data_IF_061669172855
#
_entry.id   IF_061669172855
#
_cell.length_a   1.000
_cell.length_b   1.000
_cell.length_c   1.000
_cell.angle_alpha   90.00
_cell.angle_beta   90.00
_cell.angle_gamma   90.00
#
_symmetry.space_group_name_H-M   'P 1'
#
loop_
_entity.id
_entity.type
_entity.pdbx_description
1 polymer ?
#
# COMPACT_ATOMS: atom_id res chain seq x y z
N UNK A 1 39.62 6.40 11.77
CA UNK A 1 38.39 4.82 10.67
C UNK A 1 37.40 5.93 11.29
N UNK A 2 36.38 6.71 10.22
CA UNK A 2 35.50 6.95 9.89
C UNK A 2 34.54 6.02 10.67
N UNK A 3 33.57 5.89 11.38
CA UNK A 3 32.35 5.18 11.36
C UNK A 3 30.95 5.59 10.87
N UNK A 4 30.81 5.10 9.62
CA UNK A 4 29.87 5.20 9.09
C UNK A 4 28.51 4.97 9.79
N UNK A 5 27.89 6.13 10.43
CA UNK A 5 26.72 6.24 10.93
C UNK A 5 25.67 5.81 9.96
N UNK A 6 25.23 4.68 9.63
CA UNK A 6 23.80 4.13 9.12
C UNK A 6 22.12 5.36 9.86
N UNK A 7 22.38 5.98 8.81
CA UNK A 7 21.04 6.71 9.81
C UNK A 7 19.46 5.84 8.87
N UNK A 8 19.49 4.59 9.88
CA UNK A 8 18.22 3.30 9.65
C UNK A 8 17.79 3.90 11.32
N UNK A 9 16.60 4.53 11.04
CA UNK A 9 15.35 4.84 11.78
C UNK A 9 14.13 6.10 11.94
N UNK A 10 14.03 6.63 10.47
CA UNK A 10 13.38 7.72 10.48
C UNK A 10 11.81 7.01 9.71
N UNK A 11 11.88 6.18 9.20
CA UNK A 11 10.44 5.36 8.32
C UNK A 11 9.56 4.77 9.06
N UNK A 12 9.68 4.36 10.01
CA UNK A 12 8.78 3.51 10.88
C UNK A 12 7.53 3.69 11.15
N UNK A 13 7.04 5.32 11.58
CA UNK A 13 6.10 5.66 12.50
C UNK A 13 4.79 6.17 11.89
N UNK A 14 5.00 7.03 10.36
CA UNK A 14 3.72 7.59 10.18
C UNK A 14 3.08 7.39 9.09
N UNK A 15 2.79 5.43 8.79
CA UNK A 15 1.82 5.32 7.79
C UNK A 15 1.21 3.89 8.26
N UNK A 16 1.03 3.73 9.83
CA UNK A 16 0.68 2.72 10.73
C UNK A 16 -0.94 2.67 10.11
N UNK A 17 -1.39 1.63 9.33
CA UNK A 17 -2.67 1.39 8.99
C UNK A 17 -3.27 0.93 10.19
N UNK A 18 -4.91 1.59 10.94
CA UNK A 18 -5.08 1.10 11.82
C UNK A 18 -5.42 -0.93 12.04
N UNK A 19 -4.53 -1.50 13.10
CA UNK A 19 -4.75 -2.87 12.62
C UNK A 19 -5.68 -4.00 12.06
N UNK A 20 -7.12 -2.71 12.95
CA UNK A 20 -8.38 -3.40 12.65
C UNK A 20 -9.18 -3.18 11.18
N UNK A 21 -8.37 -2.27 10.33
CA UNK A 21 -8.56 -1.88 8.86
C UNK A 21 -7.53 -3.21 8.19
N UNK A 22 -6.71 -3.82 8.44
CA UNK A 22 -5.64 -4.72 7.19
C UNK A 22 -6.10 -5.48 6.77
N UNK A 23 -7.17 -6.02 6.30
CA UNK A 23 -7.92 -7.17 5.60
C UNK A 23 -8.58 -6.16 4.44
N UNK A 24 -9.19 -5.06 4.72
CA UNK A 24 -9.93 -4.45 3.65
C UNK A 24 -8.73 -3.26 3.14
N UNK A 25 -7.72 -3.10 3.62
CA UNK A 25 -6.40 -2.32 3.03
C UNK A 25 -5.89 -3.51 1.79
N UNK A 26 -5.48 -4.18 2.40
CA UNK A 26 -5.45 -5.66 1.31
C UNK A 26 -6.31 -5.48 0.16
N UNK A 27 -7.62 -5.89 0.73
CA UNK A 27 -8.71 -5.73 -0.73
C UNK A 27 -8.45 -4.75 -1.25
N UNK A 28 -8.65 -3.69 -0.88
CA UNK A 28 -8.29 -2.17 -2.06
C UNK A 28 -6.96 -2.44 -2.78
N UNK A 29 -6.12 -2.95 -2.18
CA UNK A 29 -4.40 -2.78 -2.80
C UNK A 29 -5.26 -4.46 -3.72
N UNK A 30 -5.38 -4.97 -3.65
CA UNK A 30 -5.71 -6.41 -4.25
C UNK A 30 -6.63 -5.50 -5.67
N UNK A 31 -7.39 -4.83 -6.13
CA UNK A 31 -8.14 -4.24 -6.99
C UNK A 31 -7.33 -3.56 -8.07
N UNK A 32 -6.02 -2.85 -7.47
CA UNK A 32 -5.37 -1.88 -8.36
C UNK A 32 -3.99 -2.51 -8.48
N UNK A 33 -3.12 -3.23 -7.67
CA UNK A 33 -1.99 -4.21 -7.84
C UNK A 33 -2.19 -5.34 -7.63
N UNK A 34 -2.66 -6.03 -7.94
CA UNK A 34 -2.90 -7.64 -7.44
C UNK A 34 -1.59 -8.64 -7.54
N UNK A 35 -0.88 -8.62 -8.61
CA UNK A 35 0.64 -8.65 -8.92
C UNK A 35 1.50 -8.29 -7.79
N UNK A 36 1.57 -7.03 -7.47
CA UNK A 36 2.47 -6.47 -7.00
C UNK A 36 2.83 -7.19 -5.54
N UNK A 37 4.48 -7.39 -5.62
CA UNK A 37 4.62 -8.41 -4.32
C UNK A 37 4.85 -7.63 -2.86
N UNK A 38 4.00 -8.28 -1.92
CA UNK A 38 4.06 -7.40 -0.97
C UNK A 38 5.59 -7.86 0.36
N UNK A 39 5.92 -8.86 0.15
CA UNK A 39 6.89 -9.48 1.24
C UNK A 39 7.78 -10.69 0.34
N UNK A 40 8.91 -10.60 0.24
CA UNK A 40 9.89 -12.39 -0.40
C UNK A 40 10.39 -12.36 0.77
N UNK A 41 10.46 -13.56 0.74
CA UNK A 41 11.55 -14.84 1.95
C UNK A 41 12.40 -16.36 1.08
N UNK A 42 13.20 -16.30 0.74
CA UNK A 42 14.33 -16.60 0.46
C UNK A 42 13.57 -16.76 -1.35
N UNK A 43 13.19 -17.71 -2.03
CA UNK A 43 12.96 -17.85 -3.17
C UNK A 43 11.21 -17.66 -3.47
N UNK A 44 11.09 -17.65 -2.37
CA UNK A 44 9.40 -17.36 -2.52
C UNK A 44 8.93 -15.65 -2.10
N UNK A 45 8.16 -15.54 -3.38
CA UNK A 45 7.24 -13.96 -2.83
C UNK A 45 5.77 -14.27 -3.14
N UNK A 46 5.41 -13.33 -2.38
CA UNK A 46 4.15 -12.87 -1.86
C UNK A 46 3.02 -11.94 -2.42
N UNK A 47 2.41 -12.25 -3.28
CA UNK A 47 1.53 -11.02 -3.97
C UNK A 47 0.43 -10.70 -3.36
N UNK A 48 -0.46 -9.60 -3.67
CA UNK A 48 -1.62 -9.01 -2.72
C UNK A 48 -2.66 -9.78 -3.72
N UNK A 49 -2.97 -10.59 -4.48
CA UNK A 49 -3.81 -11.77 -4.74
C UNK A 49 -3.78 -12.51 -3.88
N UNK A 50 -2.58 -13.32 -3.92
CA UNK A 50 -2.67 -14.71 -3.11
C UNK A 50 -2.40 -14.41 -1.30
N UNK A 51 -2.21 -12.93 -1.28
CA UNK A 51 -2.33 -12.66 0.30
C UNK A 51 -4.16 -12.29 0.48
N UNK A 52 -4.70 -12.16 -0.07
CA UNK A 52 -6.21 -11.64 -0.21
C UNK A 52 -6.84 -13.36 0.15
N UNK A 53 -6.40 -13.92 -1.07
CA UNK A 53 -6.90 -15.57 -0.78
C UNK A 53 -6.85 -16.14 0.32
N UNK A 54 -5.78 -15.91 0.68
CA UNK A 54 -5.19 -16.57 2.11
C UNK A 54 -5.80 -15.91 3.03
N UNK A 55 -6.07 -14.28 3.32
CA UNK A 55 -6.44 -13.91 4.16
C UNK A 55 -8.14 -14.14 4.13
N UNK A 56 -8.91 -14.51 3.38
CA UNK A 56 -10.19 -15.24 3.38
C UNK A 56 -10.25 -16.47 3.76
N UNK A 57 -9.45 -17.00 3.84
CA UNK A 57 -9.54 -18.40 4.26
C UNK A 57 -9.01 -18.57 5.92
N UNK A 58 -8.14 -17.60 6.45
CA UNK A 58 -8.17 -17.36 7.71
C UNK A 58 -8.75 -16.80 8.32
N UNK A 59 -9.78 -15.77 7.95
CA UNK A 59 -10.57 -15.26 8.51
C UNK A 59 -11.80 -15.90 9.28
N UNK A 60 -12.35 -16.84 8.71
CA UNK A 60 -13.26 -17.58 9.97
C UNK A 60 -12.65 -18.40 10.90
N UNK A 61 -11.54 -18.98 10.47
CA UNK A 61 -10.64 -19.76 11.61
C UNK A 61 -10.10 -18.92 12.79
N UNK A 62 -9.55 -17.47 12.70
CA UNK A 62 -9.08 -16.43 13.78
C UNK A 62 -10.48 -16.44 14.11
N UNK A 63 -11.41 -15.89 13.87
CA UNK A 63 -12.55 -15.13 14.45
C UNK A 63 -13.48 -16.82 15.43
N UNK A 64 -13.17 -17.88 14.88
CA UNK A 64 -13.52 -18.64 15.93
C UNK A 64 -12.55 -18.50 17.02
N UNK A 65 -11.41 -18.28 17.30
CA UNK A 65 -10.39 -18.48 17.83
C UNK A 65 -10.58 -17.12 18.84
N UNK A 66 -11.38 -16.19 18.72
CA UNK A 66 -11.32 -15.00 19.63
C UNK A 66 -10.14 -14.37 19.27
N UNK A 67 -9.38 -13.92 17.94
CA UNK A 67 -8.00 -13.83 17.91
C UNK A 67 -8.52 -12.15 16.83
N UNK A 68 -7.64 -11.04 16.62
CA UNK A 68 -7.88 -10.17 15.78
C UNK A 68 -7.78 -10.17 14.44
N UNK A 69 -8.37 -9.08 13.49
CA UNK A 69 -8.22 -9.17 12.14
C UNK A 69 -6.75 -8.99 11.23
N UNK A 70 -6.05 -8.23 12.34
CA UNK A 70 -4.39 -8.62 12.60
C UNK A 70 -4.07 -10.22 12.12
N UNK A 71 -4.72 -10.89 12.83
CA UNK A 71 -3.89 -12.40 12.81
C UNK A 71 -4.43 -13.27 11.72
N UNK A 72 -5.61 -12.89 11.27
CA UNK A 72 -5.45 -13.16 9.59
C UNK A 72 -4.52 -12.91 9.13
N UNK A 73 -4.14 -11.75 9.08
CA UNK A 73 -3.36 -11.31 7.70
C UNK A 73 -1.58 -12.11 8.43
N UNK A 74 -1.27 -12.08 9.52
CA UNK A 74 0.12 -12.51 9.61
C UNK A 74 -0.47 -14.23 9.43
N UNK A 75 -1.32 -14.92 10.08
CA UNK A 75 -1.55 -16.31 9.28
C UNK A 75 -1.20 -16.30 7.80
N UNK A 76 -2.13 -15.46 7.24
CA UNK A 76 -1.76 -15.36 5.94
C UNK A 76 -0.36 -15.08 5.11
N UNK A 77 0.02 -14.42 6.13
CA UNK A 77 1.59 -14.27 5.32
C UNK A 77 2.05 -15.83 5.51
N UNK A 78 2.01 -16.64 6.73
CA UNK A 78 2.84 -17.82 6.55
C UNK A 78 2.42 -19.24 5.76
N UNK A 79 0.51 -18.72 5.32
CA UNK A 79 0.20 -19.80 4.38
C UNK A 79 0.70 -19.46 3.08
N UNK A 80 1.28 -18.45 2.72
CA UNK A 80 1.66 -17.96 1.60
C UNK A 80 3.11 -18.01 1.01
N UNK A 81 3.87 -18.22 2.49
CA UNK A 81 5.43 -18.60 2.83
C UNK A 81 5.85 -19.83 3.51
N UNK A 82 5.33 -20.65 3.58
CA UNK A 82 5.34 -21.91 4.51
C UNK A 82 6.75 -21.71 5.16
N UNK A 83 7.55 -21.67 4.45
CA UNK A 83 8.88 -21.60 4.79
C UNK A 83 9.40 -20.53 5.91
N UNK A 84 8.50 -19.95 5.82
CA UNK A 84 8.72 -19.11 7.05
C UNK A 84 8.09 -19.67 8.48
N UNK A 85 6.82 -20.34 8.18
CA UNK A 85 6.74 -21.29 9.25
C UNK A 85 8.25 -22.20 10.58
N UNK A 86 8.58 -22.65 9.35
CA UNK A 86 9.50 -23.26 9.76
C UNK A 86 11.49 -22.38 10.02
N UNK A 87 11.00 -21.28 10.36
CA UNK A 87 12.64 -20.48 10.51
C UNK A 87 12.33 -20.67 11.84
N UNK A 88 13.82 -21.23 12.46
CA UNK A 88 14.20 -20.66 13.74
C UNK A 88 14.90 -19.59 14.38
N UNK A 89 15.22 -18.77 13.23
CA UNK A 89 15.45 -17.03 13.65
C UNK A 89 14.02 -16.29 13.90
N UNK A 90 13.68 -16.06 15.20
CA UNK A 90 12.49 -15.81 15.41
C UNK A 90 12.25 -13.94 15.02
N UNK A 91 13.88 -13.41 15.18
CA UNK A 91 13.92 -11.98 14.57
C UNK A 91 13.64 -11.86 12.78
N UNK A 92 14.26 -13.16 11.97
CA UNK A 92 14.10 -13.16 10.76
C UNK A 92 12.17 -12.99 10.43
N UNK A 93 12.21 -13.90 11.24
CA UNK A 93 10.01 -14.02 11.14
C UNK A 93 9.79 -12.36 11.36
N UNK A 94 9.88 -12.00 12.85
CA UNK A 94 9.35 -10.66 12.60
C UNK A 94 9.64 -9.59 12.15
N UNK A 95 10.87 -9.65 11.62
CA UNK A 95 11.66 -8.63 10.56
C UNK A 95 10.80 -8.94 9.25
N UNK A 96 10.60 -10.17 8.62
CA UNK A 96 9.53 -10.46 7.59
C UNK A 96 8.33 -9.60 7.34
N UNK A 97 7.90 -10.32 9.07
CA UNK A 97 6.44 -9.90 8.43
C UNK A 97 6.12 -8.52 9.20
N UNK A 98 6.99 -7.98 10.21
CA UNK A 98 7.09 -6.24 9.83
C UNK A 98 6.71 -5.41 8.09
N UNK A 99 8.42 -6.30 7.55
CA UNK A 99 8.80 -5.67 6.50
C UNK A 99 7.13 -5.48 5.69
N UNK A 100 5.74 -6.62 6.04
CA UNK A 100 4.91 -7.11 4.61
C UNK A 100 4.11 -6.31 5.56
N UNK A 101 3.70 -6.11 6.55
CA UNK A 101 2.55 -4.73 7.16
C UNK A 101 3.70 -3.39 7.01
N UNK A 102 4.42 -3.31 7.11
CA UNK A 102 5.30 -1.57 6.33
C UNK A 102 4.81 -1.22 4.83
N UNK A 103 4.94 -2.88 3.82
CA UNK A 103 4.95 -2.46 3.00
C UNK A 103 2.91 -2.06 2.75
N UNK A 104 2.45 -2.89 3.02
CA UNK A 104 1.07 -2.53 3.06
C UNK A 104 0.52 -1.67 3.42
N UNK A 105 0.76 -0.49 4.48
CA UNK A 105 0.58 0.57 4.89
C UNK A 105 1.09 1.84 3.90
N UNK A 106 2.24 1.87 3.25
CA UNK A 106 3.36 2.37 2.57
C UNK A 106 2.09 2.49 1.12
N UNK A 107 2.02 0.99 0.89
CA UNK A 107 1.20 0.91 -0.46
C UNK A 107 -0.41 1.72 -0.43
N UNK A 108 -0.97 1.30 0.39
CA UNK A 108 -2.20 2.53 1.35
C UNK A 108 -2.15 3.48 0.98
N UNK A 109 -0.93 3.73 1.61
CA UNK A 109 -1.14 5.79 1.59
C UNK A 109 -0.51 5.96 0.10
N UNK A 110 -0.01 4.97 -0.50
CA UNK A 110 0.75 5.40 -2.27
C UNK A 110 -0.64 5.44 -2.84
N UNK A 111 -1.63 5.04 -2.83
CA UNK A 111 -2.47 4.38 -3.53
C UNK A 111 -3.67 5.80 -3.02
N UNK A 112 -4.16 6.22 -1.93
CA UNK A 112 -5.01 7.15 -1.36
C UNK A 112 -4.23 8.66 -1.96
N UNK A 113 -2.70 9.01 -1.42
CA UNK A 113 -2.42 10.17 -2.17
C UNK A 113 -2.85 10.07 -3.69
N UNK A 114 -2.70 8.86 -4.64
CA UNK A 114 -2.65 9.24 -6.13
C UNK A 114 -4.70 9.40 -6.22
N UNK A 115 -5.43 8.98 -5.41
CA UNK A 115 -6.95 9.33 -5.16
C UNK A 115 -7.32 10.42 -5.00
N UNK A 116 -6.17 10.93 -4.19
CA UNK A 116 -6.84 12.68 -3.57
C UNK A 116 -7.37 13.32 -4.70
N UNK A 117 -7.96 14.65 -4.89
CA UNK A 117 -8.37 15.67 -5.77
C UNK A 117 -7.51 16.58 -5.05
N UNK A 118 -7.29 17.17 -6.54
CA UNK A 118 -6.32 18.02 -6.26
C UNK A 118 -6.56 19.40 -5.11
N UNK A 119 -5.21 19.28 -3.83
CA UNK A 119 -5.85 20.15 -3.04
C UNK A 119 -5.45 21.74 -3.52
N UNK A 120 -4.98 21.71 -4.29
CA UNK A 120 -5.21 23.32 -5.28
C UNK A 120 -6.59 23.58 -6.21
N UNK A 121 -7.34 24.44 -5.85
CA UNK A 121 -8.28 24.43 -7.27
C UNK A 121 -6.89 25.17 -8.46
N UNK A 122 -7.31 24.46 -9.57
CA UNK A 122 -6.47 24.96 -10.58
C UNK A 122 -6.81 26.29 -10.56
N UNK A 123 -6.65 27.34 -10.20
CA UNK A 123 -6.77 28.28 -10.72
C UNK A 123 -6.38 28.49 -12.48
N UNK A 124 -7.22 28.21 -13.06
CA UNK A 124 -6.48 28.71 -14.54
C UNK A 124 -6.16 29.89 -14.55
N UNK A 125 -5.21 30.42 -14.61
CA UNK A 125 -3.86 31.69 -14.88
C UNK A 125 -4.31 31.56 -16.10
N UNK A 126 -5.44 32.38 -16.26
CA UNK A 126 -5.77 33.35 -17.73
C UNK A 126 -4.97 33.33 -18.84
N UNK A 127 -4.80 31.99 -19.29
CA UNK A 127 -4.45 31.59 -20.88
C UNK A 127 -5.74 31.35 -21.77
N UNK A 128 -7.04 30.99 -21.53
CA UNK A 128 -7.90 31.13 -22.76
C UNK A 128 -8.94 32.04 -23.06
N UNK A 129 -8.48 33.23 -22.25
CA UNK A 129 -9.13 34.62 -22.93
C UNK A 129 -8.74 35.13 -24.29
N UNK A 130 -8.12 33.93 -25.32
CA UNK A 130 -8.47 34.30 -26.77
C UNK A 130 -9.42 35.37 -27.02
N UNK A 131 -9.60 36.71 -26.88
CA UNK A 131 -10.95 37.71 -26.93
C UNK A 131 -11.48 37.13 -28.05
N UNK A 132 -12.63 36.37 -27.87
CA UNK A 132 -13.75 36.43 -28.96
C UNK A 132 -14.42 37.93 -29.56
N UNK A 133 -13.60 39.24 -29.26
CA UNK A 133 -14.17 40.50 -29.54
C UNK A 133 -12.72 40.81 -30.75
N UNK A 134 -11.86 40.50 -30.67
CA UNK A 134 -10.71 40.33 -31.70
C UNK A 134 -11.04 39.29 -32.73
N UNK A 135 -11.45 38.27 -32.87
CA UNK A 135 -12.27 37.30 -33.78
C UNK A 135 -13.50 37.85 -34.31
N UNK A 136 -14.29 38.58 -33.64
CA UNK A 136 -15.57 39.32 -33.81
C UNK A 136 -15.34 40.73 -34.98
N UNK A 137 -14.47 41.12 -34.17
CA UNK A 137 -13.71 42.76 -35.40
C UNK A 137 -13.08 42.19 -36.64
N UNK A 138 -12.67 41.20 -37.08
CA UNK A 138 -11.88 40.76 -38.01
C UNK A 138 -12.92 39.81 -38.95
N UNK A 139 -14.35 39.50 -38.69
CA UNK A 139 -15.33 38.96 -39.19
C UNK A 139 -16.10 40.06 -40.18
N UNK A 140 -16.62 40.94 -39.02
CA UNK A 140 -17.20 42.22 -39.28
C UNK A 140 -16.61 43.03 -40.37
N UNK A 141 -15.27 43.11 -41.04
CA UNK A 141 -14.21 43.63 -41.86
C UNK A 141 -14.00 43.04 -43.28
N UNK A 142 -14.84 41.71 -43.38
CA UNK A 142 -14.82 41.20 -44.88
C UNK A 142 -15.96 41.12 -45.50
#
# INVERSE_FOLDING_TARGET
MAISTVRNDEVAAEFAVPLAQLPEAVSRLTRVTPDRVVVRYRARGLNYRDLLAAINLMMPVTRSQNMDDRSAVVAAIFAGIPNLGSEPDSAIVASVVDAALARIGADLNALDMATEPPRQPVRANRTSEMDLRVIASRLSSA
#
